data_IF_307187864817
#
_entry.id   IF_307187864817
#
_cell.length_a   1.000
_cell.length_b   1.000
_cell.length_c   1.000
_cell.angle_alpha   90.00
_cell.angle_beta   90.00
_cell.angle_gamma   90.00
#
_symmetry.space_group_name_H-M   'P 1'
#
loop_
_entity.id
_entity.type
_entity.pdbx_description
1 polymer ?
#
# COMPACT_ATOMS: atom_id res chain seq x y z
N UNK A 1 -25.82 9.44 -2.40
CA UNK A 1 -24.44 9.71 -3.17
C UNK A 1 -23.37 10.60 -3.35
N UNK A 2 -22.59 10.18 -3.17
CA UNK A 2 -21.02 10.75 -3.16
C UNK A 2 -20.66 11.03 -5.08
N UNK A 3 -20.97 11.92 -5.17
CA UNK A 3 -21.19 12.74 -6.78
C UNK A 3 -20.09 12.39 -7.14
N UNK A 4 -18.61 12.49 -6.46
CA UNK A 4 -17.55 12.11 -7.48
C UNK A 4 -16.79 10.45 -6.97
N UNK A 5 -17.78 9.92 -6.24
CA UNK A 5 -17.55 8.10 -5.82
C UNK A 5 -17.21 8.18 -6.90
N UNK A 6 -18.02 7.37 -7.88
CA UNK A 6 -17.62 6.72 -9.16
C UNK A 6 -16.35 7.01 -10.36
N UNK A 7 -16.46 8.43 -9.65
CA UNK A 7 -15.06 9.44 -10.41
C UNK A 7 -13.64 8.86 -9.59
N UNK A 8 -14.19 8.80 -8.60
CA UNK A 8 -12.63 8.09 -7.86
C UNK A 8 -12.42 6.93 -7.62
N UNK A 9 -13.15 6.32 -7.80
CA UNK A 9 -13.19 4.45 -8.22
C UNK A 9 -12.71 4.30 -9.42
N UNK A 10 -13.20 5.14 -10.57
CA UNK A 10 -12.41 4.81 -11.98
C UNK A 10 -10.90 5.09 -12.28
N UNK A 11 -10.71 6.68 -11.71
CA UNK A 11 -9.22 7.08 -11.52
C UNK A 11 -8.76 6.33 -11.30
N UNK A 12 -8.66 5.61 -9.36
CA UNK A 12 -8.50 4.91 -9.12
C UNK A 12 -7.45 3.66 -9.44
N UNK A 13 -9.41 2.72 -10.13
CA UNK A 13 -9.02 1.72 -10.75
C UNK A 13 -7.96 1.82 -11.96
N UNK A 14 -8.33 2.95 -12.79
CA UNK A 14 -7.32 3.06 -14.41
C UNK A 14 -5.66 3.11 -13.87
N UNK A 15 -5.37 3.97 -12.63
CA UNK A 15 -4.04 4.20 -12.43
C UNK A 15 -3.77 2.62 -11.90
N UNK A 16 -4.06 1.82 -10.87
CA UNK A 16 -4.14 0.77 -10.06
C UNK A 16 -3.43 -0.22 -11.46
N UNK A 17 -4.44 -0.63 -12.05
CA UNK A 17 -4.61 -0.86 -13.39
C UNK A 17 -3.08 -0.97 -14.20
N UNK A 18 -2.96 -0.20 -14.64
CA UNK A 18 -1.20 0.42 -14.64
C UNK A 18 -0.10 0.00 -14.54
N UNK A 19 -0.37 0.64 -12.66
CA UNK A 19 0.56 0.34 -11.94
C UNK A 19 0.35 -1.67 -12.14
N UNK A 20 -0.82 -2.11 -11.92
CA UNK A 20 -0.69 -3.48 -12.00
C UNK A 20 0.35 -3.84 -13.40
N UNK A 21 -0.20 -3.43 -14.24
CA UNK A 21 0.59 -4.43 -15.80
C UNK A 21 1.81 -3.61 -15.42
N UNK A 22 2.36 -2.90 -15.17
CA UNK A 22 3.98 -2.73 -15.20
C UNK A 22 4.55 -3.32 -13.78
N UNK A 23 3.59 -3.67 -12.51
CA UNK A 23 4.37 -4.45 -11.63
C UNK A 23 4.73 -6.00 -11.88
N UNK A 24 3.24 -6.63 -13.16
CA UNK A 24 3.82 -7.88 -13.43
C UNK A 24 4.34 -7.91 -14.38
N UNK A 25 5.00 -6.86 -15.14
CA UNK A 25 6.10 -6.93 -16.07
C UNK A 25 7.32 -6.92 -16.12
N UNK A 26 7.63 -5.68 -15.25
CA UNK A 26 9.09 -5.31 -14.50
C UNK A 26 9.05 -5.12 -12.98
N UNK A 27 7.91 -5.51 -12.09
CA UNK A 27 8.32 -5.60 -10.70
C UNK A 27 8.55 -4.28 -10.39
N UNK A 28 8.47 -3.15 -11.24
CA UNK A 28 8.69 -1.86 -10.49
C UNK A 28 7.99 -0.58 -10.98
N UNK A 29 6.91 0.04 -10.00
CA UNK A 29 5.95 1.58 -11.21
C UNK A 29 7.08 2.19 -10.84
N UNK A 30 7.04 3.08 -11.69
CA UNK A 30 7.60 4.05 -11.91
C UNK A 30 6.56 5.24 -11.10
N UNK A 31 7.42 6.70 -10.96
CA UNK A 31 6.91 7.31 -9.88
C UNK A 31 5.97 8.32 -10.12
N UNK A 32 6.06 8.99 -11.40
CA UNK A 32 4.58 9.47 -12.35
C UNK A 32 3.51 9.36 -12.15
N UNK A 33 3.65 8.18 -12.13
CA UNK A 33 2.00 7.30 -11.86
C UNK A 33 1.76 7.46 -10.63
N UNK A 34 2.23 7.60 -9.12
CA UNK A 34 1.96 8.01 -7.93
C UNK A 34 1.62 9.16 -8.10
N UNK A 35 2.51 10.29 -8.84
CA UNK A 35 2.44 11.66 -9.01
C UNK A 35 1.34 12.05 -9.46
N UNK A 36 0.55 11.47 -10.58
CA UNK A 36 -0.60 11.65 -11.06
C UNK A 36 -1.47 11.19 -10.20
N UNK A 37 -1.62 9.84 -9.73
CA UNK A 37 -2.59 9.46 -9.09
C UNK A 37 -3.39 10.37 -7.49
N UNK A 38 -2.23 11.03 -7.16
CA UNK A 38 -2.02 11.50 -5.90
C UNK A 38 -2.45 13.13 -6.20
N UNK A 39 -2.08 13.77 -7.44
CA UNK A 39 -2.07 15.18 -7.73
C UNK A 39 -3.39 15.40 -8.66
N UNK A 40 -4.38 14.04 -9.26
CA UNK A 40 -5.43 14.17 -9.06
C UNK A 40 -6.67 14.13 -8.34
N UNK A 41 -5.89 13.03 -7.01
CA UNK A 41 -7.20 13.37 -6.05
C UNK A 41 -7.08 14.66 -5.29
N UNK A 42 -6.29 14.99 -4.89
CA UNK A 42 -5.55 16.60 -4.57
C UNK A 42 -6.84 17.41 -5.53
N UNK A 43 -6.71 17.57 -7.02
CA UNK A 43 -7.46 18.23 -7.75
C UNK A 43 -9.05 18.01 -7.76
N UNK A 44 -9.64 16.53 -7.70
CA UNK A 44 -10.94 16.13 -7.42
C UNK A 44 -10.96 16.56 -6.15
N UNK A 45 -10.53 16.46 -5.20
CA UNK A 45 -11.18 16.77 -3.49
C UNK A 45 -11.34 18.76 -3.42
N UNK A 46 -10.33 19.16 -4.06
CA UNK A 46 -10.57 20.57 -4.29
C UNK A 46 -11.58 21.02 -4.91
N UNK A 47 -11.75 20.34 -5.76
CA UNK A 47 -13.12 20.60 -6.24
C UNK A 47 -14.43 20.46 -5.77
N UNK A 48 -14.11 19.24 -4.67
CA UNK A 48 -15.42 18.84 -4.20
C UNK A 48 -15.50 19.91 -3.32
N UNK A 49 -14.50 20.54 -2.89
CA UNK A 49 -14.61 21.13 -1.94
C UNK A 49 -15.55 22.48 -1.71
N UNK A 50 -14.92 23.01 -3.43
CA UNK A 50 -15.42 24.44 -3.99
C UNK A 50 -17.17 23.51 -4.13
N UNK A 51 -17.34 22.86 -4.53
CA UNK A 51 -18.69 22.38 -5.12
C UNK A 51 -19.47 22.64 -3.77
N UNK A 52 -19.31 21.79 -2.76
CA UNK A 52 -20.16 21.74 -2.08
C UNK A 52 -19.89 22.70 -0.31
N UNK A 53 -19.03 23.55 -0.74
CA UNK A 53 -18.78 24.72 -0.16
C UNK A 53 -18.05 24.44 1.22
N UNK A 54 -17.35 23.46 1.48
CA UNK A 54 -16.86 23.20 2.65
C UNK A 54 -15.75 24.00 3.29
N UNK A 55 -16.00 24.11 4.68
CA UNK A 55 -14.98 24.80 5.95
C UNK A 55 -14.05 24.96 5.28
N UNK A 56 -13.14 26.53 5.26
CA UNK A 56 -11.68 26.84 4.78
C UNK A 56 -11.19 25.94 5.97
N UNK A 57 -11.23 25.37 6.92
CA UNK A 57 -10.31 24.70 7.55
C UNK A 57 -9.85 23.29 6.76
N UNK A 58 -11.01 23.08 6.18
CA UNK A 58 -10.78 21.44 5.52
C UNK A 58 -9.34 21.78 4.74
N UNK A 59 -9.49 23.17 3.91
CA UNK A 59 -8.11 23.77 3.06
C UNK A 59 -7.02 23.63 3.70
N UNK A 60 -6.64 23.93 4.85
CA UNK A 60 -5.57 23.85 5.49
C UNK A 60 -5.09 22.18 5.35
N UNK A 61 -5.99 20.96 5.91
CA UNK A 61 -5.44 19.60 6.21
C UNK A 61 -5.18 19.65 4.33
N UNK A 62 -5.74 19.90 3.36
CA UNK A 62 -5.86 19.49 1.67
C UNK A 62 -4.04 20.37 1.48
N UNK A 63 -3.92 21.58 2.01
CA UNK A 63 -2.45 21.89 1.64
C UNK A 63 -1.35 21.65 2.34
N UNK A 64 -1.73 20.64 3.55
CA UNK A 64 -1.09 20.11 4.94
C UNK A 64 -0.90 18.67 3.59
N UNK A 65 -1.56 17.92 3.57
CA UNK A 65 -1.24 16.41 2.84
C UNK A 65 -0.66 16.58 1.61
N UNK A 66 -0.88 18.12 0.58
CA UNK A 66 -0.48 18.25 -0.30
C UNK A 66 1.45 18.14 -0.49
N UNK A 67 1.91 19.47 0.53
CA UNK A 67 2.82 19.29 0.89
C UNK A 67 3.72 18.27 0.94
N UNK A 68 3.07 17.12 2.31
CA UNK A 68 3.71 16.14 2.92
C UNK A 68 3.74 15.29 1.26
N UNK A 69 2.79 14.93 0.33
CA UNK A 69 2.80 14.23 -0.34
C UNK A 69 4.55 14.51 -1.47
N UNK A 70 3.66 16.02 -2.02
CA UNK A 70 5.08 16.33 -3.18
C UNK A 70 6.41 15.96 -2.19
N UNK A 71 6.47 16.04 -1.19
CA UNK A 71 8.22 16.00 -0.29
C UNK A 71 8.40 14.61 -0.26
N UNK A 72 7.43 13.42 -0.88
CA UNK A 72 8.49 12.29 -0.74
C UNK A 72 8.83 12.34 -2.56
N UNK A 73 8.62 13.43 -3.42
CA UNK A 73 9.43 12.94 -4.61
C UNK A 73 10.25 14.36 -4.68
N UNK A 74 10.71 14.97 -3.65
CA UNK A 74 10.94 16.27 -4.17
C UNK A 74 12.16 16.15 -3.00
N UNK A 75 13.38 16.48 -3.67
CA UNK A 75 14.97 16.47 -2.50
C UNK A 75 15.13 15.18 -1.92
N UNK A 76 16.74 15.05 -1.54
CA UNK A 76 17.05 13.70 -0.82
C UNK A 76 16.86 13.92 0.50
N UNK A 77 16.50 12.90 1.51
CA UNK A 77 16.01 12.81 2.67
C UNK A 77 16.52 13.40 3.79
N UNK A 78 15.84 14.09 4.79
CA UNK A 78 16.26 15.13 6.21
C UNK A 78 17.52 13.78 6.72
N UNK A 79 17.51 12.26 6.72
CA UNK A 79 17.59 11.50 7.26
C UNK A 79 18.72 10.23 6.20
N UNK A 80 19.55 10.37 6.32
CA UNK A 80 20.49 9.57 4.99
C UNK A 80 21.35 8.65 6.30
N UNK A 81 22.10 7.55 5.84
CA UNK A 81 22.71 6.45 6.94
C UNK A 81 23.74 7.35 7.49
N UNK A 82 24.51 8.06 6.72
CA UNK A 82 25.38 9.30 7.17
C UNK A 82 25.22 10.47 7.96
N UNK A 83 23.90 10.07 8.51
CA UNK A 83 23.04 11.29 9.46
C UNK A 83 22.12 12.34 9.16
N UNK A 84 21.82 13.53 9.90
CA UNK A 84 21.22 14.30 9.70
C UNK A 84 21.99 15.25 8.64
N UNK A 85 20.44 16.04 7.47
CA UNK A 85 21.64 16.57 6.54
C UNK A 85 20.16 17.80 6.70
N UNK A 86 20.49 18.78 7.46
CA UNK A 86 19.37 19.90 7.42
C UNK A 86 19.44 20.96 6.40
N UNK A 87 18.12 20.44 5.59
CA UNK A 87 18.12 21.48 4.45
C UNK A 87 17.17 22.47 4.32
N UNK A 88 17.02 23.46 4.31
CA UNK A 88 16.06 24.88 4.95
C UNK A 88 15.23 24.90 4.06
N UNK A 89 14.88 24.50 2.65
CA UNK A 89 13.58 24.58 2.08
C UNK A 89 12.94 23.33 2.12
N UNK A 90 13.73 21.77 2.84
CA UNK A 90 12.47 21.02 2.96
C UNK A 90 12.02 20.78 4.57
N UNK A 91 13.01 21.50 5.43
CA UNK A 91 12.66 21.52 6.76
C UNK A 91 11.33 22.54 6.70
N UNK A 92 11.68 23.73 6.43
CA UNK A 92 10.72 25.03 5.41
C UNK A 92 8.91 23.83 5.34
N UNK A 93 9.23 23.42 4.03
CA UNK A 93 8.33 22.47 3.91
C UNK A 93 7.22 21.73 5.28
N UNK A 94 8.02 20.94 5.50
CA UNK A 94 7.54 20.44 6.59
C UNK A 94 6.82 21.21 8.05
N UNK A 95 7.83 22.28 8.31
CA UNK A 95 7.03 22.91 9.08
C UNK A 95 5.77 23.68 8.82
N UNK A 96 5.54 24.69 7.30
CA UNK A 96 4.33 24.63 6.97
C UNK A 96 3.15 23.46 6.54
N UNK A 97 3.53 22.57 6.19
CA UNK A 97 2.42 21.62 6.28
C UNK A 97 2.23 20.97 8.32
N UNK A 98 3.50 21.00 8.73
CA UNK A 98 2.77 20.95 10.30
C UNK A 98 1.84 22.12 11.02
N UNK A 99 2.21 23.23 10.58
CA UNK A 99 1.25 24.30 11.41
C UNK A 99 -0.05 24.39 10.58
N UNK A 100 -0.13 23.61 9.23
CA UNK A 100 -1.51 23.24 8.68
C UNK A 100 -2.67 22.45 8.82
N UNK A 101 -1.44 21.27 9.30
CA UNK A 101 -1.96 20.24 10.22
C UNK A 101 -3.42 21.82 11.80
N UNK A 102 -2.60 21.60 11.78
CA UNK A 102 -2.43 21.87 13.56
C UNK A 102 -3.64 23.07 13.08
N UNK A 103 -3.61 24.08 12.83
CA UNK A 103 -4.47 25.44 12.51
C UNK A 103 -5.81 24.70 12.34
N UNK A 104 -6.91 24.21 12.03
CA UNK A 104 -8.21 23.86 12.51
C UNK A 104 -8.25 23.79 13.88
N UNK A 105 -7.70 22.56 14.58
CA UNK A 105 -7.91 22.41 15.76
C UNK A 105 -7.54 23.48 16.59
N UNK A 106 -6.32 24.11 16.22
CA UNK A 106 -6.24 25.13 17.13
C UNK A 106 -7.05 26.27 16.77
N UNK A 107 -7.90 26.53 15.62
CA UNK A 107 -8.98 27.54 15.89
C UNK A 107 -10.12 27.14 16.65
N UNK A 108 -10.64 25.74 16.28
CA UNK A 108 -11.73 25.05 17.57
C UNK A 108 -11.38 25.18 18.24
N UNK A 109 -10.12 24.83 19.12
CA UNK A 109 -9.67 24.93 20.65
C UNK A 109 -9.71 26.61 21.02
N UNK A 110 -9.59 26.81 20.48
CA UNK A 110 -9.65 28.55 20.53
C UNK A 110 -10.79 29.19 20.85
N UNK A 111 -11.99 28.57 19.96
CA UNK A 111 -13.34 29.04 19.71
C UNK A 111 -14.22 28.53 21.10
N UNK A 112 -13.81 27.26 21.07
CA UNK A 112 -14.67 26.31 22.41
C UNK A 112 -15.57 25.32 20.89
N UNK A 113 -14.82 25.23 20.14
CA UNK A 113 -16.08 24.91 18.87
C UNK A 113 -16.11 23.37 19.08
N UNK A 114 -16.43 22.36 18.69
CA UNK A 114 -16.13 21.02 18.92
C UNK A 114 -15.81 20.78 16.99
N UNK A 115 -14.84 19.86 16.58
CA UNK A 115 -14.33 19.99 15.44
C UNK A 115 -16.02 18.72 14.68
N UNK A 116 -15.89 19.02 13.45
CA UNK A 116 -16.80 18.26 12.63
C UNK A 116 -16.56 16.36 12.04
N UNK A 117 -17.37 15.90 12.70
CA UNK A 117 -17.09 14.59 11.97
C UNK A 117 -15.75 14.47 10.62
N UNK A 118 -16.73 15.11 9.76
CA UNK A 118 -16.03 14.88 8.29
C UNK A 118 -14.90 15.68 8.50
N UNK A 119 -14.32 16.97 8.86
CA UNK A 119 -13.66 17.45 9.46
C UNK A 119 -12.09 16.19 10.29
N UNK A 120 -12.80 15.00 11.11
CA UNK A 120 -11.92 14.73 11.74
C UNK A 120 -11.53 13.36 10.93
N UNK A 121 -12.41 13.11 9.70
CA UNK A 121 -12.25 11.83 8.84
C UNK A 121 -11.09 12.88 7.97
N UNK A 122 -11.55 13.88 7.26
CA UNK A 122 -10.10 14.67 6.51
C UNK A 122 -8.56 14.81 7.26
N UNK A 123 -8.87 15.19 8.40
CA UNK A 123 -7.24 14.56 9.33
C UNK A 123 -6.59 13.71 9.02
N UNK A 124 -7.22 12.62 8.20
CA UNK A 124 -6.80 11.44 8.13
C UNK A 124 -5.89 11.23 7.02
N UNK A 125 -6.03 12.15 6.08
CA UNK A 125 -4.95 11.98 4.74
C UNK A 125 -3.97 12.49 5.17
N UNK A 126 -3.42 13.60 5.84
CA UNK A 126 -2.32 14.21 6.05
C UNK A 126 -1.54 13.42 7.17
N UNK A 127 -2.19 12.79 8.05
CA UNK A 127 -1.68 11.72 9.38
C UNK A 127 -1.21 10.24 8.34
N UNK A 128 -2.37 9.77 7.17
CA UNK A 128 -1.74 8.95 6.52
C UNK A 128 -0.50 8.63 5.91
N UNK A 129 -0.37 9.90 5.34
CA UNK A 129 1.47 10.64 4.76
C UNK A 129 2.34 10.17 5.56
N UNK A 130 2.00 10.69 6.73
CA UNK A 130 3.58 10.48 7.64
C UNK A 130 3.64 9.01 7.86
N UNK A 131 1.95 8.32 8.40
CA UNK A 131 2.00 6.89 8.97
C UNK A 131 2.68 6.09 7.52
N UNK A 132 2.50 6.57 6.41
CA UNK A 132 3.02 5.03 5.05
C UNK A 132 4.35 5.69 5.10
N UNK A 133 4.78 6.17 5.45
CA UNK A 133 6.21 6.51 5.14
C UNK A 133 7.07 6.03 6.44
N UNK A 134 6.74 6.02 7.86
CA UNK A 134 7.15 5.37 8.87
C UNK A 134 6.99 4.36 8.99
N UNK A 135 5.93 3.29 8.58
CA UNK A 135 5.93 2.03 7.82
C UNK A 135 6.61 1.59 6.86
N UNK A 136 6.83 2.23 6.03
CA UNK A 136 7.90 2.12 4.67
C UNK A 136 9.24 2.39 5.35
N UNK A 137 10.28 2.99 6.35
CA UNK A 137 10.49 3.15 6.77
C UNK A 137 11.06 1.96 8.14
N UNK A 138 10.13 1.71 9.14
CA UNK A 138 10.02 0.36 9.79
C UNK A 138 10.03 -0.53 9.08
N UNK A 139 10.45 -1.01 7.74
CA UNK A 139 9.96 -1.69 6.97
C UNK A 139 8.67 -3.34 6.89
N UNK A 140 7.86 -2.17 7.67
CA UNK A 140 6.41 -2.91 7.88
C UNK A 140 5.87 -3.16 5.95
N UNK A 141 5.87 -2.10 5.92
CA UNK A 141 5.74 -2.15 4.22
C UNK A 141 7.04 -2.41 3.44
N UNK A 142 7.49 -3.18 2.36
CA UNK A 142 8.60 -3.58 1.97
C UNK A 142 8.75 -3.09 0.47
N UNK A 143 7.89 -2.54 0.27
CA UNK A 143 7.93 -1.81 -1.12
C UNK A 143 7.86 -0.23 -1.18
N UNK A 144 8.47 0.39 -1.65
CA UNK A 144 8.37 2.41 -1.73
C UNK A 144 7.17 2.21 -2.70
N UNK A 145 6.98 1.40 -3.65
CA UNK A 145 5.73 1.56 -4.49
C UNK A 145 4.26 1.53 -3.59
N UNK A 146 4.56 0.24 -2.46
CA UNK A 146 3.42 0.20 -2.08
C UNK A 146 3.04 1.41 -1.31
N UNK A 147 3.87 1.72 -0.61
CA UNK A 147 3.69 3.20 0.35
C UNK A 147 3.06 4.24 -0.36
N UNK A 148 3.59 4.55 -1.78
CA UNK A 148 3.23 5.64 -2.54
C UNK A 148 1.96 5.47 -3.11
N UNK A 149 1.28 4.24 -3.41
CA UNK A 149 -0.26 3.85 -3.66
C UNK A 149 -1.12 3.97 -2.82
N UNK A 150 -0.40 3.35 -1.61
CA UNK A 150 -1.61 3.72 -0.50
C UNK A 150 -1.28 5.46 -0.01
N UNK A 151 -1.03 6.13 -0.34
CA UNK A 151 -1.01 7.66 -0.07
C UNK A 151 -1.66 8.18 -0.79
N UNK A 152 -1.19 7.81 -2.38
CA UNK A 152 -1.95 8.01 -3.71
C UNK A 152 -3.57 8.15 -3.55
N UNK A 153 -3.69 7.17 -2.69
CA UNK A 153 -4.93 6.06 -2.29
C UNK A 153 -6.01 7.10 -1.59
N UNK A 154 -5.13 7.46 -0.76
CA UNK A 154 -5.35 8.31 0.34
C UNK A 154 -5.94 9.90 0.15
N UNK A 155 -5.37 10.47 -0.66
CA UNK A 155 -5.22 11.41 -1.56
C UNK A 155 -6.82 11.81 -2.27
N UNK A 156 -6.68 10.45 -2.96
CA UNK A 156 -7.65 10.28 -3.79
C UNK A 156 -9.05 9.93 -3.18
N UNK A 157 -9.47 9.59 -2.40
CA UNK A 157 -10.33 8.59 -1.65
C UNK A 157 -10.01 9.16 0.02
N UNK A 158 -10.63 10.05 0.54
CA UNK A 158 -9.88 10.42 1.90
C UNK A 158 -11.14 10.02 2.78
N UNK A 159 -12.14 10.64 2.19
CA UNK A 159 -13.35 9.84 3.05
C UNK A 159 -13.86 8.50 2.49
N UNK A 160 -14.98 7.53 3.47
CA UNK A 160 -15.31 6.62 2.72
C UNK A 160 -16.84 6.77 1.65
N UNK A 161 -16.32 6.47 0.67
CA UNK A 161 -17.07 6.38 -0.92
C UNK A 161 -18.64 6.14 -0.10
N UNK A 162 -19.85 6.84 -0.36
CA UNK A 162 -21.36 6.24 -0.54
C UNK A 162 -21.46 6.13 -1.95
N UNK A 163 -21.67 5.03 -2.52
CA UNK A 163 -22.33 4.67 -3.90
C UNK A 163 -23.27 3.46 -3.78
N UNK A 164 -24.09 4.37 -2.82
CA UNK A 164 -25.57 3.12 -3.09
C UNK A 164 -25.82 2.42 -4.32
N UNK A 165 -25.77 1.18 -3.97
CA UNK A 165 -26.17 -0.10 -2.88
C UNK A 165 -24.83 -0.27 -2.21
N UNK A 166 -23.90 0.29 -2.60
CA UNK A 166 -22.15 -0.30 -2.27
C UNK A 166 -21.95 0.42 -1.23
N UNK A 167 -20.93 0.45 -0.27
CA UNK A 167 -20.83 -1.32 -0.23
C UNK A 167 -21.33 -2.28 0.56
N UNK A 168 -21.68 -3.30 0.27
CA UNK A 168 -22.50 -4.20 0.75
C UNK A 168 -22.51 -4.57 2.52
N UNK A 169 -21.17 -4.35 2.78
CA UNK A 169 -21.13 -4.38 4.29
C UNK A 169 -20.81 -3.37 4.92
N UNK A 170 -22.16 -2.98 5.53
CA UNK A 170 -21.87 -1.36 6.08
C UNK A 170 -21.41 -1.65 7.57
N UNK A 171 -20.81 -0.51 8.18
CA UNK A 171 -20.26 -0.36 9.49
C UNK A 171 -22.01 -0.29 10.50
N UNK A 172 -21.97 -0.96 11.55
CA UNK A 172 -22.57 -0.88 12.66
C UNK A 172 -22.30 0.96 13.20
N UNK A 173 -23.70 1.36 13.10
CA UNK A 173 -23.74 2.92 13.40
C UNK A 173 -23.31 3.58 14.76
N UNK A 174 -23.75 3.12 15.21
CA UNK A 174 -22.93 3.04 16.92
C UNK A 174 -21.24 3.08 16.86
N UNK A 175 -20.50 2.17 16.25
CA UNK A 175 -19.10 2.54 16.07
C UNK A 175 -18.41 3.01 15.00
N UNK A 176 -19.37 3.19 13.61
CA UNK A 176 -18.98 3.90 12.73
C UNK A 176 -18.36 4.52 12.18
N UNK A 177 -18.31 6.01 13.31
CA UNK A 177 -17.44 6.83 13.26
C UNK A 177 -16.19 6.73 14.22
N UNK A 178 -15.68 5.84 14.81
CA UNK A 178 -14.38 5.63 14.86
C UNK A 178 -13.87 4.80 14.14
N UNK A 179 -14.66 3.75 13.26
CA UNK A 179 -13.82 2.81 12.77
C UNK A 179 -13.22 4.08 11.44
N UNK A 180 -13.93 4.69 10.55
CA UNK A 180 -13.96 5.79 10.00
C UNK A 180 -12.76 6.59 9.92
N UNK A 181 -12.35 7.29 11.33
CA UNK A 181 -11.48 7.84 11.55
C UNK A 181 -10.03 6.72 12.08
N UNK A 182 -10.16 5.91 12.64
CA UNK A 182 -9.41 5.01 13.08
C UNK A 182 -8.77 4.19 11.86
N UNK A 183 -9.61 3.73 11.28
CA UNK A 183 -9.14 2.88 9.88
C UNK A 183 -9.76 3.45 8.27
N UNK A 184 -8.92 4.47 7.66
CA UNK A 184 -9.11 5.37 6.71
C UNK A 184 -8.90 4.58 5.29
N UNK A 185 -9.81 4.97 4.50
CA UNK A 185 -10.24 4.31 3.34
C UNK A 185 -8.89 3.46 2.69
N UNK A 186 -7.94 4.17 2.34
CA UNK A 186 -6.77 3.53 1.91
C UNK A 186 -6.25 2.29 2.68
N UNK A 187 -6.54 2.15 4.27
CA UNK A 187 -6.26 1.46 4.90
C UNK A 187 -6.94 0.07 4.77
N UNK A 188 -8.87 0.09 4.33
CA UNK A 188 -9.17 -0.81 4.23
C UNK A 188 -8.90 -1.38 2.74
N UNK A 189 -8.33 -0.81 1.67
CA UNK A 189 -7.96 -1.26 0.43
C UNK A 189 -6.77 -1.67 0.19
N UNK A 190 -5.69 -1.65 1.74
CA UNK A 190 -4.60 -2.24 1.85
C UNK A 190 -4.99 -3.70 2.45
N UNK A 191 -6.19 -3.92 3.86
CA UNK A 191 -5.97 -4.89 4.82
C UNK A 191 -7.08 -5.48 3.29
N UNK A 192 -8.00 -5.43 2.35
CA UNK A 192 -8.77 -6.17 1.24
C UNK A 192 -7.82 -6.86 0.57
N UNK A 193 -6.71 -5.95 0.62
CA UNK A 193 -5.30 -6.80 -0.69
C UNK A 193 -4.71 -7.63 0.39
N UNK A 194 -4.58 -7.32 1.06
CA UNK A 194 -4.06 -8.47 2.19
C UNK A 194 -4.67 -10.11 2.25
N UNK A 195 -5.83 -9.72 2.28
CA UNK A 195 -6.81 -11.03 2.63
C UNK A 195 -6.63 -11.40 0.89
N UNK A 196 -7.07 -10.61 -0.09
CA UNK A 196 -6.56 -11.26 -1.16
C UNK A 196 -4.90 -11.82 -1.16
N UNK A 197 -4.36 -11.57 -0.60
CA UNK A 197 -2.89 -11.72 -0.67
C UNK A 197 -2.56 -12.81 -0.37
N UNK A 198 -3.48 -13.81 0.84
CA UNK A 198 -3.54 -14.82 1.25
C UNK A 198 -3.74 -16.26 0.51
N UNK A 199 -4.85 -15.45 -0.81
CA UNK A 199 -5.12 -16.64 -1.84
C UNK A 199 -3.37 -17.28 -2.61
N UNK A 200 -2.32 -16.63 -2.24
CA UNK A 200 -1.06 -16.97 -2.82
C UNK A 200 -0.44 -18.22 -2.67
N UNK A 201 -0.35 -18.36 -0.80
CA UNK A 201 0.32 -19.46 -0.37
C UNK A 201 -0.79 -20.34 -0.47
N UNK A 202 -2.36 -20.61 -0.40
CA UNK A 202 -3.17 -21.31 -0.27
C UNK A 202 -2.86 -21.87 -2.08
N UNK A 203 -2.73 -21.25 -3.09
CA UNK A 203 -2.81 -21.73 -4.45
C UNK A 203 -1.52 -22.36 -4.63
N UNK A 204 -0.37 -21.61 -4.01
CA UNK A 204 1.02 -22.96 -3.92
C UNK A 204 0.89 -24.10 -3.66
N UNK A 205 0.35 -24.00 -2.37
CA UNK A 205 0.39 -25.34 -1.65
C UNK A 205 -0.57 -26.52 -2.47
N UNK A 206 -1.64 -25.74 -3.50
CA UNK A 206 -2.65 -26.52 -4.09
C UNK A 206 -1.76 -27.33 -5.28
N UNK A 207 -0.85 -26.07 -5.79
CA UNK A 207 0.08 -25.80 -7.16
C UNK A 207 0.89 -27.17 -6.69
N UNK A 208 1.29 -27.02 -5.70
CA UNK A 208 2.61 -28.49 -5.49
C UNK A 208 2.23 -29.84 -5.15
N UNK A 209 0.77 -30.03 -4.04
CA UNK A 209 0.32 -31.23 -4.11
C UNK A 209 0.04 -31.82 -5.49
N UNK A 210 -0.86 -30.56 -6.45
CA UNK A 210 -1.10 -32.02 -7.62
C UNK A 210 0.22 -32.18 -8.28
N UNK A 211 1.51 -31.95 -8.13
CA UNK A 211 2.55 -32.00 -8.55
C UNK A 211 3.63 -32.61 -7.35
N UNK A 212 3.19 -33.60 -6.38
CA UNK A 212 3.85 -34.29 -5.85
C UNK A 212 4.73 -33.96 -5.08
N UNK A 213 4.99 -32.27 -4.85
CA UNK A 213 6.15 -31.42 -4.51
C UNK A 213 5.49 -31.19 -2.96
N UNK A 214 4.99 -31.75 -2.04
CA UNK A 214 4.92 -31.14 -0.33
C UNK A 214 5.30 -31.08 0.32
N UNK A 215 6.51 -30.69 0.24
CA UNK A 215 7.37 -30.43 1.27
C UNK A 215 7.59 -29.72 2.34
N UNK A 216 6.64 -29.04 3.49
CA UNK A 216 6.65 -28.15 4.22
C UNK A 216 7.92 -27.50 4.76
N UNK A 217 7.74 -26.47 5.54
CA UNK A 217 7.49 -25.45 4.86
C UNK A 217 7.14 -24.09 3.81
N UNK A 218 7.73 -25.04 2.58
CA UNK A 218 8.36 -24.36 1.33
C UNK A 218 7.23 -24.51 0.34
N UNK A 219 6.58 -25.46 0.48
CA UNK A 219 5.41 -25.59 -0.60
C UNK A 219 4.52 -24.56 -0.20
N UNK A 220 4.25 -23.67 0.81
CA UNK A 220 3.21 -22.34 0.61
C UNK A 220 3.85 -21.23 0.79
N UNK A 221 5.05 -21.39 0.30
CA UNK A 221 6.50 -20.28 0.30
C UNK A 221 6.36 -20.07 -1.00
N UNK A 222 6.95 -21.29 -2.01
CA UNK A 222 7.36 -21.35 -3.26
C UNK A 222 7.11 -22.53 -3.84
N UNK A 223 7.35 -22.63 -5.08
CA UNK A 223 7.63 -24.20 -5.92
C UNK A 223 8.83 -24.59 -6.19
N UNK A 224 8.61 -25.92 -7.17
CA UNK A 224 10.10 -26.49 -7.92
C UNK A 224 10.20 -25.80 -9.15
N UNK A 225 11.47 -25.37 -9.30
CA UNK A 225 11.54 -25.14 -10.25
C UNK A 225 12.52 -25.49 -11.25
N UNK A 226 12.79 -25.71 -12.23
CA UNK A 226 14.36 -26.52 -13.09
C UNK A 226 15.16 -25.03 -13.33
N UNK A 227 16.25 -25.34 -12.85
CA UNK A 227 17.19 -24.68 -13.17
C UNK A 227 17.93 -23.90 -14.22
N UNK A 228 17.46 -24.79 -15.68
CA UNK A 228 18.04 -24.70 -16.64
C UNK A 228 17.24 -23.56 -17.45
N UNK A 229 16.19 -23.39 -17.19
CA UNK A 229 14.65 -22.60 -17.34
C UNK A 229 14.18 -21.98 -16.16
N UNK A 230 15.15 -21.17 -15.32
CA UNK A 230 14.85 -20.60 -14.19
C UNK A 230 14.04 -19.37 -14.56
N UNK A 231 12.87 -19.42 -13.83
CA UNK A 231 11.86 -18.02 -13.96
C UNK A 231 12.31 -16.79 -14.01
N UNK A 232 12.38 -15.59 -14.67
CA UNK A 232 13.15 -14.37 -13.94
C UNK A 232 12.17 -13.82 -12.72
N UNK A 233 11.11 -14.00 -12.52
CA UNK A 233 10.62 -13.01 -11.17
C UNK A 233 10.10 -14.23 -10.13
N UNK A 234 11.01 -15.12 -10.14
CA UNK A 234 11.29 -15.98 -8.90
C UNK A 234 12.77 -15.32 -8.30
N UNK A 235 12.60 -16.03 -6.68
CA UNK A 235 13.68 -15.88 -5.80
C UNK A 235 14.23 -17.40 -5.45
N UNK A 236 15.35 -17.52 -5.99
CA UNK A 236 15.89 -18.73 -5.13
C UNK A 236 16.04 -19.10 -4.12
N UNK A 237 15.59 -20.71 -3.51
CA UNK A 237 15.38 -20.78 -1.54
C UNK A 237 16.55 -21.65 -1.45
N UNK A 238 17.45 -22.50 -2.59
CA UNK A 238 17.81 -23.27 -2.06
C UNK A 238 19.57 -22.72 -2.83
N UNK A 239 19.93 -22.68 -1.92
CA UNK A 239 21.78 -22.39 -1.87
C UNK A 239 22.87 -23.71 -1.21
N UNK A 240 24.16 -23.52 -2.14
CA UNK A 240 25.29 -24.08 -1.80
C UNK A 240 26.29 -23.38 -0.64
N UNK A 241 26.18 -23.18 0.38
CA UNK A 241 27.07 -22.64 1.53
C UNK A 241 28.12 -22.42 1.44
N UNK A 242 29.04 -21.99 1.82
CA UNK A 242 30.84 -21.66 1.73
C UNK A 242 31.18 -22.96 2.46
N UNK A 243 30.49 -24.14 2.72
CA UNK A 243 30.91 -25.23 3.57
C UNK A 243 30.31 -26.12 2.53
N UNK A 244 29.77 -26.12 1.42
CA UNK A 244 29.76 -26.80 0.64
C UNK A 244 28.38 -27.63 0.70
N UNK A 245 27.54 -27.53 2.22
CA UNK A 245 26.03 -27.74 2.75
C UNK A 245 24.76 -27.19 1.76
N UNK A 246 24.32 -27.96 1.23
CA UNK A 246 22.72 -27.77 0.83
C UNK A 246 21.57 -27.00 1.86
N UNK A 247 21.41 -25.69 1.44
CA UNK A 247 20.31 -25.01 2.52
C UNK A 247 19.77 -24.24 1.99
N UNK A 248 18.46 -24.66 2.82
CA UNK A 248 16.79 -23.83 2.67
C UNK A 248 16.81 -22.71 2.99
N UNK A 249 16.98 -21.48 2.21
CA UNK A 249 16.34 -19.77 2.82
C UNK A 249 15.08 -19.77 2.22
N UNK A 250 14.25 -20.15 3.21
CA UNK A 250 12.47 -19.67 2.95
C UNK A 250 12.13 -18.40 2.13
N UNK A 251 13.33 -17.43 3.24
CA UNK A 251 12.71 -15.84 2.68
C UNK A 251 13.79 -15.63 2.23
N UNK A 252 14.42 -15.46 0.97
CA UNK A 252 15.81 -15.33 0.22
C UNK A 252 15.45 -13.88 0.52
N UNK A 253 17.09 -12.68 0.37
CA UNK A 253 17.12 -11.80 0.38
C UNK A 253 17.26 -10.90 -1.01
N UNK A 254 17.13 -9.77 -1.51
CA UNK A 254 17.43 -9.19 -2.54
C UNK A 254 18.76 -9.01 -2.62
N UNK A 255 19.40 -9.25 -3.47
CA UNK A 255 20.63 -9.05 -4.30
C UNK A 255 21.86 -10.19 -4.14
N UNK A 256 21.51 -11.25 -4.03
CA UNK A 256 21.98 -12.66 -4.39
C UNK A 256 22.84 -12.69 -5.76
N UNK A 257 23.80 -13.01 -6.05
CA UNK A 257 24.39 -13.23 -7.33
C UNK A 257 23.76 -14.78 -7.61
N UNK A 258 22.58 -14.37 -8.31
CA UNK A 258 21.46 -15.48 -8.37
C UNK A 258 22.27 -16.34 -9.56
N UNK A 259 23.15 -16.35 -10.44
CA UNK A 259 24.17 -17.22 -11.14
C UNK A 259 24.94 -17.92 -11.21
N UNK A 260 25.52 -17.22 -9.71
CA UNK A 260 26.42 -17.82 -8.98
C UNK A 260 25.94 -19.42 -8.51
N UNK A 261 24.30 -19.10 -7.82
CA UNK A 261 23.94 -19.59 -6.97
C UNK A 261 23.57 -21.09 -7.63
N UNK A 262 22.66 -20.36 -8.84
CA UNK A 262 22.34 -21.50 -9.85
C UNK A 262 23.82 -22.50 -10.89
N UNK A 263 24.46 -21.89 -10.81
CA UNK A 263 26.16 -22.59 -11.06
C UNK A 263 26.50 -23.69 -9.91
N UNK A 264 26.49 -23.08 -8.92
CA UNK A 264 26.82 -23.98 -7.69
C UNK A 264 25.64 -25.56 -7.54
N UNK A 265 24.91 -25.05 -7.54
CA UNK A 265 23.60 -26.02 -7.73
C UNK A 265 23.63 -26.92 -8.78
N UNK A 266 23.84 -26.76 -9.67
CA UNK A 266 24.39 -27.79 -11.10
C UNK A 266 25.63 -28.75 -11.26
N UNK A 267 26.43 -27.52 -10.68
CA UNK A 267 27.89 -28.38 -10.22
C UNK A 267 27.67 -29.90 -9.18
N UNK A 268 26.55 -29.78 -8.04
CA UNK A 268 25.89 -30.49 -6.99
C UNK A 268 25.03 -31.21 -8.16
N UNK A 269 24.80 -31.64 -9.39
CA UNK A 269 24.06 -32.30 -9.88
C UNK A 269 22.71 -32.06 -9.85
N UNK A 270 22.78 -31.30 -9.02
CA UNK A 270 20.65 -30.51 -8.73
C UNK A 270 20.06 -29.97 -10.24
N UNK A 271 18.88 -30.67 -10.75
CA UNK A 271 17.98 -30.32 -11.86
C UNK A 271 17.02 -29.42 -11.10
N UNK A 272 16.61 -30.03 -10.27
CA UNK A 272 14.99 -28.52 -10.07
C UNK A 272 15.46 -27.81 -8.21
N UNK A 273 15.29 -26.98 -8.17
CA UNK A 273 15.34 -26.13 -6.51
C UNK A 273 14.30 -25.95 -6.38
N UNK A 274 13.77 -25.31 -5.32
CA UNK A 274 13.07 -24.70 -4.45
C UNK A 274 12.83 -22.94 -4.98
N UNK A 275 11.98 -22.17 -5.18
CA UNK A 275 11.90 -21.24 -6.23
C UNK A 275 10.67 -20.09 -5.14
N UNK A 276 10.74 -19.09 -4.73
CA UNK A 276 9.61 -18.24 -4.55
C UNK A 276 9.39 -17.38 -4.96
N UNK A 277 7.76 -17.02 -5.95
CA UNK A 277 7.13 -16.17 -6.53
C UNK A 277 7.55 -14.40 -6.27
N UNK A 278 8.10 -13.88 -7.15
CA UNK A 278 8.15 -12.54 -6.82
C UNK A 278 6.43 -12.22 -6.98
N UNK A 279 5.51 -12.19 -6.10
CA UNK A 279 4.62 -11.90 -6.32
C UNK A 279 3.75 -10.39 -6.23
N UNK A 280 3.44 -9.76 -7.42
CA UNK A 280 2.82 -8.27 -7.79
C UNK A 280 2.25 -8.07 -7.25
N UNK A 281 2.32 -7.05 -6.00
CA UNK A 281 1.59 -6.33 -4.72
C UNK A 281 0.59 -5.84 -5.68
N UNK A 282 0.38 -4.96 -6.50
CA UNK A 282 -0.16 -4.12 -6.90
C UNK A 282 -1.48 -4.43 -7.66
N UNK A 283 -1.07 -6.09 -8.13
CA UNK A 283 -2.57 -6.71 -8.58
C UNK A 283 -3.56 -7.19 -7.29
N UNK A 284 -3.09 -7.41 -6.64
CA UNK A 284 -4.22 -7.94 -4.96
C UNK A 284 -4.71 -6.26 -4.61
N UNK A 285 -3.58 -5.41 -4.69
CA UNK A 285 -3.84 -3.88 -4.55
C UNK A 285 -5.11 -3.11 -5.20
N UNK A 286 -5.06 -3.46 -6.51
CA UNK A 286 -6.44 -3.05 -7.42
C UNK A 286 -7.60 -3.86 -6.88
N UNK A 287 -7.35 -5.70 -6.37
CA UNK A 287 -8.64 -6.12 -6.39
C UNK A 287 -9.11 -5.86 -4.81
N UNK A 288 -8.15 -5.42 -3.81
CA UNK A 288 -8.36 -4.50 -2.38
C UNK A 288 -9.46 -3.42 -3.02
N UNK A 289 -8.89 -2.57 -4.01
CA UNK A 289 -9.67 -1.54 -4.39
C UNK A 289 -11.64 -1.75 -4.82
N UNK A 290 -11.55 -3.05 -5.61
CA UNK A 290 -12.82 -3.01 -5.58
C UNK A 290 -13.19 -3.54 -4.47
N UNK A 291 -12.88 -4.56 -3.88
CA UNK A 291 -13.44 -4.84 -2.65
C UNK A 291 -13.97 -3.87 -1.71
N UNK A 292 -13.11 -3.18 -1.17
CA UNK A 292 -13.17 -1.77 -0.67
C UNK A 292 -14.60 -0.31 -0.88
N UNK A 293 -14.68 -0.42 -2.80
CA UNK A 293 -15.85 0.02 -2.65
C UNK A 293 -17.08 -0.82 -3.08
N UNK A 294 -16.97 -2.08 -3.45
CA UNK A 294 -18.47 -2.67 -3.34
C UNK A 294 -18.60 -3.64 -1.88
N UNK A 295 -17.87 -4.18 -1.68
CA UNK A 295 -17.80 -4.79 -0.80
C UNK A 295 -17.57 -4.29 1.21
N UNK A 296 -17.09 -3.37 1.04
CA UNK A 296 -16.53 -2.74 2.10
C UNK A 296 -15.23 -3.53 2.64
N UNK A 297 -15.28 -3.05 3.98
CA UNK A 297 -14.18 -3.73 4.92
C UNK A 297 -14.65 -5.32 5.31
N UNK A 298 -13.78 -5.95 4.56
CA UNK A 298 -14.03 -7.18 4.94
C UNK A 298 -13.73 -8.22 5.54
N UNK A 299 -12.74 -7.31 6.98
CA UNK A 299 -11.97 -8.11 8.06
C UNK A 299 -12.78 -7.60 9.13
N UNK A 300 -13.39 -6.00 8.94
CA UNK A 300 -14.95 -6.49 9.94
C UNK A 300 -15.98 -6.42 9.49
N UNK A 301 -16.32 -7.26 8.65
CA UNK A 301 -17.32 -7.93 7.64
C UNK A 301 -16.91 -9.37 8.36
N UNK A 302 -15.98 -10.15 8.71
CA UNK A 302 -15.72 -11.15 9.39
C UNK A 302 -15.48 -11.08 10.63
N UNK A 303 -15.02 -9.76 11.14
CA UNK A 303 -15.24 -9.68 12.96
C UNK A 303 -16.77 -10.14 13.39
N UNK A 304 -17.49 -9.42 12.58
CA UNK A 304 -19.04 -9.55 12.98
C UNK A 304 -19.69 -10.84 13.10
N UNK A 305 -19.16 -11.68 12.30
CA UNK A 305 -20.03 -12.84 12.08
C UNK A 305 -19.15 -14.42 12.74
N UNK A 306 -17.85 -13.79 13.49
CA UNK A 306 -17.31 -14.84 14.43
C UNK A 306 -17.68 -14.45 16.05
N UNK A 307 -18.20 -13.09 16.15
CA UNK A 307 -18.07 -12.34 17.70
C UNK A 307 -19.34 -12.20 17.66
#
# INVERSE_FOLDING_TARGET
MDGFAVTRLAIGAAFLLVAAVADVRTRRVPDPVWIGLGSIGLVVLAGEFVQDQIETDAWALLGSAAILFFAIFYGSPLFEEDGFHARPLRLLLFIVAAALLVYPAAVHSASGASLSQDLLELYSMPVMVVVYQAFYRARILHGGADAKALIALGLLVPTYPDMAPFPLITLDPRVETFWRITFPFSLVVWVDAAVLFLAVPLGLLLWNAARGDLAFPQALLGYRARLDSFPPHAWLMEKINARGEHVLVLFPKRGGNRTQDLERLRAEGIDRAWATPQVPFMVPLLGGLFLAFFIGNVLLGFLRLVG
#
